data_IF_885158747351
#
_entry.id   IF_885158747351
#
_cell.length_a   1.000
_cell.length_b   1.000
_cell.length_c   1.000
_cell.angle_alpha   90.00
_cell.angle_beta   90.00
_cell.angle_gamma   90.00
#
_symmetry.space_group_name_H-M   'P 1'
#
loop_
_entity.id
_entity.type
_entity.pdbx_description
1 polymer ?
#
# COMPACT_ATOMS: atom_id res chain seq x y z
N UNK A 1 46.66 2.29 -2.52
CA UNK A 1 46.94 1.02 -3.80
C UNK A 1 45.52 1.53 -4.65
N UNK A 2 45.39 2.43 -5.58
CA UNK A 2 44.35 2.74 -6.33
C UNK A 2 44.29 1.21 -7.40
N UNK A 3 43.39 0.28 -7.11
CA UNK A 3 43.49 -0.47 -8.36
C UNK A 3 42.98 0.53 -9.65
N UNK A 4 43.39 0.21 -11.05
CA UNK A 4 42.96 1.08 -11.85
C UNK A 4 41.73 0.24 -12.43
N UNK A 5 40.81 0.79 -12.07
CA UNK A 5 38.98 0.59 -12.52
C UNK A 5 39.42 -0.22 -13.94
N UNK A 6 38.88 -1.40 -14.10
CA UNK A 6 38.53 -2.01 -15.90
C UNK A 6 37.68 -1.70 -16.37
N UNK A 7 37.93 -1.73 -17.38
CA UNK A 7 36.55 -1.20 -18.10
C UNK A 7 35.52 -2.04 -18.40
N UNK A 8 35.63 -3.59 -17.99
CA UNK A 8 34.50 -4.36 -17.46
C UNK A 8 33.63 -3.79 -16.10
N UNK A 9 34.46 -3.46 -15.28
CA UNK A 9 34.27 -3.28 -13.89
C UNK A 9 33.18 -1.69 -14.24
N UNK A 10 33.80 -0.46 -15.08
CA UNK A 10 32.84 0.46 -15.22
C UNK A 10 31.14 -0.19 -15.47
N UNK A 11 31.81 -0.55 -16.81
CA UNK A 11 30.11 -1.28 -17.59
C UNK A 11 29.04 -1.78 -16.72
N UNK A 12 29.76 -2.44 -15.63
CA UNK A 12 28.94 -3.23 -14.72
C UNK A 12 28.31 -2.65 -13.70
N UNK A 13 28.65 -1.67 -13.05
CA UNK A 13 28.69 -0.65 -12.78
C UNK A 13 27.53 0.34 -13.01
N UNK A 14 27.70 0.65 -14.41
CA UNK A 14 26.55 1.47 -15.23
C UNK A 14 25.75 0.61 -15.13
N UNK A 15 25.84 -0.56 -15.53
CA UNK A 15 24.81 -1.65 -15.49
C UNK A 15 24.25 -2.14 -14.33
N UNK A 16 24.85 -1.58 -13.24
CA UNK A 16 23.65 -1.92 -12.19
C UNK A 16 23.08 -0.59 -11.37
N UNK A 17 23.66 0.32 -12.35
CA UNK A 17 22.75 1.59 -11.49
C UNK A 17 21.54 2.13 -12.51
N UNK A 18 21.68 1.48 -13.78
CA UNK A 18 20.41 1.67 -14.25
C UNK A 18 19.33 0.42 -14.05
N UNK A 19 19.74 -0.77 -13.62
CA UNK A 19 18.95 -1.93 -13.32
C UNK A 19 18.59 -1.05 -12.41
N UNK A 20 19.03 -0.90 -11.24
CA UNK A 20 18.80 0.05 -9.96
C UNK A 20 17.81 1.45 -10.27
N UNK A 21 18.04 2.31 -10.98
CA UNK A 21 17.50 2.89 -11.61
C UNK A 21 15.46 3.19 -12.07
N UNK A 22 15.83 1.68 -12.87
CA UNK A 22 14.33 1.26 -13.64
C UNK A 22 13.72 0.73 -12.56
N UNK A 23 14.45 -0.50 -11.67
CA UNK A 23 13.65 -0.68 -10.74
C UNK A 23 12.87 0.09 -9.58
N UNK A 24 13.86 1.05 -9.20
CA UNK A 24 13.34 2.27 -8.38
C UNK A 24 12.24 2.95 -8.92
N UNK A 25 12.07 3.43 -9.85
CA UNK A 25 10.89 4.10 -10.96
C UNK A 25 9.61 3.28 -11.18
N UNK A 26 9.79 1.51 -11.03
CA UNK A 26 8.77 0.50 -11.38
C UNK A 26 8.10 0.42 -10.24
N UNK A 27 8.86 0.21 -8.68
CA UNK A 27 7.96 0.05 -7.07
C UNK A 27 7.74 1.55 -7.15
N UNK A 28 8.13 2.66 -7.58
CA UNK A 28 7.19 4.00 -6.88
C UNK A 28 5.74 4.46 -7.96
N UNK A 29 6.28 3.92 -9.26
CA UNK A 29 5.34 3.83 -9.98
C UNK A 29 3.70 3.39 -10.03
N UNK A 30 3.60 2.49 -9.35
CA UNK A 30 2.57 1.18 -8.97
C UNK A 30 1.59 1.83 -8.16
N UNK A 31 2.05 3.36 -7.24
CA UNK A 31 0.87 4.26 -6.38
C UNK A 31 0.06 5.21 -7.03
N UNK A 32 0.37 5.65 -8.18
CA UNK A 32 -1.02 7.00 -8.46
C UNK A 32 -1.62 6.65 -9.43
N UNK A 33 -2.46 5.56 -9.94
CA UNK A 33 -3.51 5.67 -10.96
C UNK A 33 -4.46 4.23 -10.44
N UNK A 34 -5.95 5.04 -9.67
CA UNK A 34 -7.01 4.42 -9.93
C UNK A 34 -8.01 5.23 -9.53
N UNK A 35 -8.05 6.42 -9.91
CA UNK A 35 -9.01 7.51 -9.85
C UNK A 35 -10.35 6.93 -10.69
N UNK A 36 -10.84 5.97 -10.86
CA UNK A 36 -11.66 5.63 -11.56
C UNK A 36 -13.01 4.57 -10.52
N UNK A 37 -12.69 4.85 -9.70
CA UNK A 37 -13.86 4.38 -8.39
C UNK A 37 -14.16 5.24 -7.33
N UNK A 38 -13.34 6.29 -7.08
CA UNK A 38 -13.12 7.00 -6.23
C UNK A 38 -12.72 6.16 -4.61
N UNK A 39 -12.27 5.25 -5.00
CA UNK A 39 -11.93 4.55 -3.52
C UNK A 39 -10.71 5.29 -3.20
N UNK A 40 -10.45 5.07 -1.66
CA UNK A 40 -10.00 5.98 -1.24
C UNK A 40 -9.94 5.21 0.53
N UNK A 41 -8.48 5.76 1.16
CA UNK A 41 -8.36 4.93 2.33
C UNK A 41 -7.79 6.45 3.55
N UNK A 42 -8.52 6.45 4.39
CA UNK A 42 -8.80 7.47 5.10
C UNK A 42 -7.78 7.50 6.31
N UNK A 43 -7.02 7.94 7.14
CA UNK A 43 -6.70 7.71 8.51
C UNK A 43 -5.35 6.91 8.01
N UNK A 44 -5.17 6.72 7.10
CA UNK A 44 -3.73 5.73 6.68
C UNK A 44 -3.16 6.53 5.48
N UNK A 45 -2.09 7.23 6.03
CA UNK A 45 -1.13 7.77 4.78
C UNK A 45 -0.21 7.07 3.88
N UNK A 46 0.18 7.03 2.52
CA UNK A 46 1.33 6.10 1.83
C UNK A 46 2.55 6.64 2.92
N UNK A 47 3.53 5.43 3.56
CA UNK A 47 4.37 5.29 4.03
C UNK A 47 4.43 6.00 5.58
N UNK A 48 3.19 6.22 6.07
CA UNK A 48 3.09 6.65 7.40
C UNK A 48 3.06 5.61 8.57
N UNK A 49 3.70 6.30 9.43
CA UNK A 49 4.30 5.60 10.59
C UNK A 49 2.78 5.65 12.28
N UNK A 50 2.43 4.76 12.60
CA UNK A 50 1.39 4.60 12.61
C UNK A 50 1.55 3.52 14.90
N UNK A 51 0.88 4.23 15.05
CA UNK A 51 0.46 2.86 16.40
C UNK A 51 -0.29 2.19 16.07
N UNK A 52 -0.49 0.62 16.24
CA UNK A 52 -1.16 -0.20 16.60
C UNK A 52 -2.45 0.45 16.89
N UNK A 53 -2.81 1.01 17.74
CA UNK A 53 -4.12 1.38 17.82
C UNK A 53 -4.82 2.29 17.35
N UNK A 54 -4.06 3.12 16.11
CA UNK A 54 -4.59 3.97 15.48
C UNK A 54 -5.27 3.25 14.13
N UNK A 55 -5.31 1.85 14.16
CA UNK A 55 -6.38 1.51 12.89
C UNK A 55 -7.34 1.33 13.28
N UNK A 56 -7.89 1.64 14.38
CA UNK A 56 -9.27 2.08 14.98
C UNK A 56 -9.93 3.28 13.94
N UNK A 57 -9.23 4.40 13.56
CA UNK A 57 -9.59 5.42 12.91
C UNK A 57 -9.11 5.18 11.34
N UNK A 58 -9.31 4.19 10.69
CA UNK A 58 -8.23 4.12 9.61
C UNK A 58 -10.08 3.26 8.72
N UNK A 59 -10.44 4.06 7.59
CA UNK A 59 -11.58 4.11 6.95
C UNK A 59 -11.10 4.18 5.58
N UNK A 60 -12.46 2.87 5.00
CA UNK A 60 -12.48 2.98 3.26
C UNK A 60 -13.73 3.62 2.74
N UNK A 61 -13.51 4.67 1.70
CA UNK A 61 -14.65 5.30 1.33
C UNK A 61 -14.67 4.62 -0.28
N UNK A 62 -15.93 4.48 -1.09
CA UNK A 62 -15.83 4.61 -2.64
C UNK A 62 -16.65 5.74 -3.18
N UNK A 63 -16.50 6.20 -3.84
CA UNK A 63 -17.57 7.51 -4.84
C UNK A 63 -18.49 6.68 -5.00
N UNK A 64 -18.86 5.52 -5.15
CA UNK A 64 -20.50 4.93 -5.42
C UNK A 64 -20.76 4.00 -3.93
N UNK A 65 -21.68 4.30 -3.04
CA UNK A 65 -21.89 3.52 -1.48
C UNK A 65 -22.18 1.97 -2.62
N UNK A 66 -22.86 1.96 -3.25
CA UNK A 66 -23.64 0.44 -3.80
C UNK A 66 -22.08 -0.43 -4.17
N UNK A 67 -20.82 -0.12 -4.30
CA UNK A 67 -19.99 -1.09 -4.43
C UNK A 67 -18.73 -1.37 -3.16
N UNK A 68 -18.84 -0.36 -1.90
CA UNK A 68 -18.47 -1.42 -0.66
C UNK A 68 -18.90 -2.23 -0.84
N UNK A 69 -19.84 -3.11 -0.54
CA UNK A 69 -20.01 -4.56 -0.29
C UNK A 69 -19.42 -5.15 -0.83
N UNK A 70 -18.47 -4.91 -2.07
CA UNK A 70 -17.62 -5.48 -3.28
C UNK A 70 -15.81 -5.25 -2.47
N UNK A 71 -15.98 -4.35 -1.76
CA UNK A 71 -14.60 -3.83 -1.46
C UNK A 71 -13.71 -4.88 -0.54
N UNK A 72 -13.27 -5.83 -1.07
CA UNK A 72 -12.11 -6.57 -0.29
C UNK A 72 -10.83 -5.60 0.29
N UNK A 73 -10.65 -5.98 1.19
CA UNK A 73 -9.40 -5.39 1.87
C UNK A 73 -8.53 -6.57 2.57
N UNK A 74 -6.98 -6.27 2.29
CA UNK A 74 -6.29 -7.50 2.22
C UNK A 74 -4.76 -6.29 3.57
N UNK A 75 -4.83 -7.29 4.42
CA UNK A 75 -3.19 -6.55 5.09
C UNK A 75 -1.97 -7.70 4.67
N UNK A 76 -0.70 -7.23 4.21
CA UNK A 76 0.32 -8.54 3.63
C UNK A 76 -0.34 -9.48 2.77
N UNK A 77 -1.13 -9.16 1.96
CA UNK A 77 -1.76 -10.32 0.99
C UNK A 77 -3.27 -11.13 2.01
N UNK A 78 -3.18 -10.92 3.28
CA UNK A 78 -4.25 -11.58 4.07
C UNK A 78 -5.62 -10.65 3.63
N UNK A 79 -6.78 -11.40 3.75
CA UNK A 79 -7.85 -10.81 3.75
C UNK A 79 -8.33 -10.29 4.91
N UNK A 80 -8.80 -9.23 5.29
CA UNK A 80 -8.93 -8.49 6.46
C UNK A 80 -10.72 -8.44 6.99
N UNK A 81 -11.63 -8.65 8.11
CA UNK A 81 -12.88 -8.22 8.26
C UNK A 81 -12.83 -6.99 8.31
N UNK A 82 -13.94 -6.40 7.55
CA UNK A 82 -14.15 -5.29 7.48
C UNK A 82 -16.22 -5.47 7.89
N UNK A 83 -16.23 -4.14 8.74
CA UNK A 83 -17.43 -3.91 8.68
C UNK A 83 -18.21 -2.43 8.26
N UNK A 84 -19.10 -2.10 8.12
CA UNK A 84 -19.83 -1.28 7.55
C UNK A 84 -20.23 -0.06 8.61
N UNK A 85 -19.52 0.64 8.25
CA UNK A 85 -20.13 1.84 9.00
C UNK A 85 -20.47 2.82 7.97
N UNK A 86 -22.14 3.22 7.81
CA UNK A 86 -22.88 3.83 6.93
C UNK A 86 -22.18 4.04 5.51
N UNK A 87 -21.32 4.95 4.92
CA UNK A 87 -20.36 5.14 3.80
C UNK A 87 -19.57 4.76 3.70
N UNK A 88 -19.08 3.90 4.51
CA UNK A 88 -17.66 3.87 4.86
C UNK A 88 -17.43 1.96 4.97
N UNK A 89 -16.43 1.41 5.07
CA UNK A 89 -16.26 0.30 5.57
C UNK A 89 -14.92 0.93 6.74
N UNK A 90 -14.98 0.26 8.12
CA UNK A 90 -14.17 0.17 9.04
C UNK A 90 -13.62 -1.35 8.89
N UNK A 91 -12.15 -1.03 9.77
CA UNK A 91 -10.93 -2.59 9.87
C UNK A 91 -11.63 -2.82 11.47
N UNK A 92 -12.39 -4.28 11.01
CA UNK A 92 -13.07 -5.04 12.07
C UNK A 92 -11.85 -6.11 13.19
N UNK A 93 -11.73 -5.30 14.27
CA UNK A 93 -10.99 -5.72 15.34
C UNK A 93 -9.30 -6.54 14.96
N UNK A 94 -9.06 -5.48 13.61
CA UNK A 94 -7.83 -5.11 13.17
C UNK A 94 -6.37 -5.30 13.78
N UNK A 95 -5.67 -5.70 14.16
CA UNK A 95 -4.51 -5.34 15.20
C UNK A 95 -3.20 -5.60 14.79
N UNK A 96 -2.44 -5.13 13.81
CA UNK A 96 -1.19 -5.14 13.03
C UNK A 96 0.23 -5.29 14.15
N UNK A 97 1.15 -6.15 13.54
CA UNK A 97 2.17 -6.81 14.45
C UNK A 97 3.34 -4.98 14.01
N UNK A 98 4.07 -5.28 15.10
CA UNK A 98 5.42 -4.36 15.05
C UNK A 98 5.61 -4.11 13.31
N UNK A 99 5.95 -3.22 12.64
CA UNK A 99 6.98 -3.24 11.36
C UNK A 99 6.49 -2.97 10.58
N UNK A 100 6.55 -3.18 8.86
CA UNK A 100 6.37 -2.65 8.18
C UNK A 100 5.14 -3.59 7.54
N UNK A 101 4.16 -3.28 6.90
CA UNK A 101 3.14 -3.95 6.13
C UNK A 101 2.94 -2.90 5.03
N UNK A 102 1.62 -3.74 4.05
CA UNK A 102 0.80 -3.14 2.97
C UNK A 102 -0.93 -3.22 3.19
N UNK A 103 -1.12 -2.60 3.04
CA UNK A 103 -2.76 -2.31 3.07
C UNK A 103 -3.54 -2.23 1.83
N UNK A 104 -4.07 -3.27 1.17
CA UNK A 104 -4.48 -3.18 -0.36
C UNK A 104 -6.02 -3.15 -0.62
N UNK A 105 -6.49 -1.98 -0.53
CA UNK A 105 -8.06 -2.08 -0.93
C UNK A 105 -8.13 -2.62 -2.49
N UNK A 106 -9.27 -3.57 -2.43
CA UNK A 106 -10.07 -4.05 -4.29
C UNK A 106 -10.48 -3.86 -4.28
N UNK A 107 -11.43 -3.33 -4.88
CA UNK A 107 -13.21 -3.72 -5.83
C UNK A 107 -13.31 -4.70 -6.71
N UNK A 108 -13.53 -5.81 -5.99
CA UNK A 108 -14.05 -7.12 -7.28
C UNK A 108 -14.89 -6.73 -8.25
N UNK A 109 -14.37 -6.52 -9.51
CA UNK A 109 -15.60 -6.28 -10.70
C UNK A 109 -16.42 -7.43 -10.79
N UNK A 110 -17.57 -7.06 -11.11
CA UNK A 110 -18.43 -8.31 -11.66
C UNK A 110 -18.45 -8.38 -13.02
N UNK A 111 -17.53 -7.78 -13.70
CA UNK A 111 -17.39 -8.05 -14.88
C UNK A 111 -15.90 -9.15 -15.24
N UNK A 112 -15.68 -9.84 -16.36
CA UNK A 112 -14.66 -10.49 -16.73
C UNK A 112 -13.84 -9.36 -17.41
N UNK A 113 -12.35 -9.22 -17.06
CA UNK A 113 -11.65 -8.46 -17.97
C UNK A 113 -11.62 -6.92 -17.37
N UNK A 114 -12.18 -6.55 -16.23
CA UNK A 114 -12.21 -5.07 -15.40
C UNK A 114 -11.23 -5.21 -14.44
N UNK A 115 -10.41 -4.76 -14.16
CA UNK A 115 -9.30 -4.24 -12.90
C UNK A 115 -10.65 -3.18 -12.51
N UNK A 116 -11.37 -2.86 -11.68
CA UNK A 116 -12.65 -1.82 -11.20
C UNK A 116 -11.40 -0.80 -10.49
N UNK A 117 -10.76 -1.22 -9.15
CA UNK A 117 -10.38 -0.27 -8.47
C UNK A 117 -9.09 -1.15 -7.31
N UNK A 118 -8.00 -0.54 -7.26
CA UNK A 118 -7.12 -1.40 -6.49
C UNK A 118 -6.31 0.22 -5.95
N UNK A 119 -6.12 0.33 -4.96
CA UNK A 119 -5.46 1.27 -4.00
C UNK A 119 -4.46 0.52 -2.74
N UNK A 120 -3.69 0.71 -2.78
CA UNK A 120 -2.38 0.05 -1.85
C UNK A 120 -1.55 1.23 -1.45
N UNK A 121 -1.58 0.69 0.24
CA UNK A 121 -0.54 2.25 1.31
C UNK A 121 0.81 1.11 1.83
N UNK A 122 1.68 1.67 2.19
CA UNK A 122 2.49 0.90 2.38
C UNK A 122 2.52 1.58 4.26
N UNK A 123 3.03 0.78 5.26
CA UNK A 123 2.38 1.77 6.66
C UNK A 123 3.67 1.24 7.45
N UNK A 124 3.49 1.48 8.63
CA UNK A 124 5.06 1.19 9.57
C UNK A 124 3.87 1.32 10.68
N UNK A 125 3.99 -0.18 11.47
CA UNK A 125 3.69 0.02 13.07
C UNK A 125 4.95 0.05 14.25
N UNK A 126 5.23 1.47 15.12
CA UNK A 126 5.64 1.47 15.87
C UNK A 126 5.09 1.61 17.11
N UNK A 127 5.30 0.85 17.80
CA UNK A 127 4.66 0.79 19.54
C UNK A 127 6.07 1.17 20.59
N UNK A 128 7.14 1.66 19.88
CA UNK A 128 8.09 2.51 20.64
C UNK A 128 7.24 3.98 21.64
N UNK A 129 7.54 3.11 22.66
CA UNK A 129 7.02 4.90 23.90
C UNK A 129 7.54 5.94 22.88
N UNK A 130 6.93 7.31 22.96
CA UNK A 130 8.06 8.66 22.76
C UNK A 130 8.82 8.82 23.70
N UNK A 131 9.91 8.49 22.94
CA UNK A 131 11.40 9.24 23.96
C UNK A 131 10.99 10.49 24.33
N UNK A 132 10.69 10.54 25.14
CA UNK A 132 10.74 12.11 26.15
C UNK A 132 12.14 12.98 26.51
#
# INVERSE_FOLDING_TARGET
MRAPVRRSELLLLVFLGMVFAVSSTLVVASVTHMEKIGLSIVGLEDGAVLRAAAFRDVRISTGDPATLGRVEVLVDDTVIATSRDGDRLALESFTPAEGNHALTARVRSTTPLVMDAVVDHEFTVDNTAPSR
#
